data_IF_007218442824
#
_entry.id   IF_007218442824
#
_cell.length_a   1.000
_cell.length_b   1.000
_cell.length_c   1.000
_cell.angle_alpha   90.00
_cell.angle_beta   90.00
_cell.angle_gamma   90.00
#
_symmetry.space_group_name_H-M   'P 1'
#
loop_
_entity.id
_entity.type
_entity.pdbx_description
1 polymer ?
#
# COMPACT_ATOMS: atom_id res chain seq x y z
N UNK A 1 18.41 41.29 -6.25
CA UNK A 1 17.91 39.76 -5.67
C UNK A 1 18.29 38.66 -6.32
N UNK A 2 19.14 38.26 -5.46
CA UNK A 2 20.14 37.12 -6.30
C UNK A 2 18.99 36.10 -6.55
N UNK A 3 18.75 35.20 -7.52
CA UNK A 3 17.79 34.21 -8.02
C UNK A 3 18.85 32.93 -7.61
N UNK A 4 18.38 32.61 -6.47
CA UNK A 4 18.54 31.52 -5.41
C UNK A 4 18.13 30.13 -7.01
N UNK A 5 19.58 29.56 -8.10
CA UNK A 5 19.11 29.12 -8.80
C UNK A 5 18.52 27.72 -7.53
N UNK A 6 17.30 27.61 -8.44
CA UNK A 6 17.10 25.73 -7.69
C UNK A 6 17.50 25.19 -8.18
N UNK A 7 18.26 24.33 -7.29
CA UNK A 7 19.14 22.74 -7.57
C UNK A 7 17.80 22.11 -8.85
N UNK A 8 18.36 21.36 -9.91
CA UNK A 8 17.87 21.06 -10.47
C UNK A 8 17.49 19.35 -9.61
N UNK A 9 16.70 18.50 -9.78
CA UNK A 9 16.94 17.34 -9.10
C UNK A 9 16.52 15.72 -9.99
N UNK A 10 17.76 15.20 -9.05
CA UNK A 10 18.10 13.94 -9.91
C UNK A 10 16.69 13.18 -10.17
N UNK A 11 15.66 13.74 -9.37
CA UNK A 11 14.43 12.67 -8.88
C UNK A 11 13.66 13.67 -8.46
N UNK A 12 12.34 13.76 -9.28
CA UNK A 12 10.49 14.09 -8.80
C UNK A 12 9.89 13.16 -8.32
N UNK A 13 9.40 13.26 -7.25
CA UNK A 13 8.15 12.30 -6.81
C UNK A 13 6.99 13.09 -6.54
N UNK A 14 6.16 12.18 -7.20
CA UNK A 14 4.60 13.57 -7.25
C UNK A 14 3.79 12.26 -6.47
N UNK A 15 3.44 13.29 -5.20
CA UNK A 15 2.56 12.87 -4.02
C UNK A 15 3.04 12.31 -2.81
N UNK A 16 2.64 12.79 -1.76
CA UNK A 16 3.84 11.61 -0.65
C UNK A 16 2.32 11.36 -0.03
N UNK A 17 2.17 10.03 -0.74
CA UNK A 17 2.09 8.76 0.00
C UNK A 17 2.69 7.90 0.29
N UNK A 18 2.35 6.66 0.90
CA UNK A 18 2.90 5.66 1.07
C UNK A 18 4.23 5.00 -0.34
N UNK A 19 3.51 5.40 -1.42
CA UNK A 19 4.81 4.41 -2.52
C UNK A 19 5.87 5.61 -2.56
N UNK A 20 5.48 6.66 -2.66
CA UNK A 20 6.63 8.12 -2.44
C UNK A 20 7.56 8.00 -1.58
N UNK A 21 6.88 7.53 -0.34
CA UNK A 21 7.70 7.47 0.92
C UNK A 21 8.37 6.43 0.60
N UNK A 22 8.28 5.32 0.69
CA UNK A 22 8.84 3.67 0.38
C UNK A 22 9.68 4.02 -1.13
N UNK A 23 9.32 4.26 -1.97
CA UNK A 23 10.57 4.86 -2.71
C UNK A 23 11.55 5.49 -2.58
N UNK A 24 10.98 6.80 -1.79
CA UNK A 24 12.04 7.50 -1.53
C UNK A 24 13.07 7.08 -0.73
N UNK A 25 13.03 6.29 0.27
CA UNK A 25 14.15 5.85 1.54
C UNK A 25 14.67 4.61 0.56
N UNK A 26 14.17 3.44 -0.41
CA UNK A 26 14.65 2.97 -1.36
C UNK A 26 15.97 3.11 -2.30
N UNK A 27 15.77 4.66 -3.01
CA UNK A 27 16.45 5.73 -3.77
C UNK A 27 17.71 6.48 -2.83
N UNK A 28 17.64 6.49 -1.89
CA UNK A 28 18.64 7.25 -0.66
C UNK A 28 19.33 6.12 0.00
N UNK A 29 18.78 4.96 0.18
CA UNK A 29 19.49 3.87 0.39
C UNK A 29 20.76 3.50 -0.84
N UNK A 30 20.06 3.32 -2.04
CA UNK A 30 20.76 2.55 -3.32
C UNK A 30 21.50 3.98 -3.68
N UNK A 31 21.38 5.03 -3.79
CA UNK A 31 22.01 6.42 -4.46
C UNK A 31 21.89 7.43 -3.35
N UNK A 32 23.05 7.29 -2.70
CA UNK A 32 22.43 8.65 -1.05
C UNK A 32 22.78 9.86 -1.50
N UNK A 33 23.88 9.82 -2.28
CA UNK A 33 23.84 11.50 -3.21
C UNK A 33 22.97 12.14 -4.19
N UNK A 34 21.78 11.21 -4.30
CA UNK A 34 20.69 11.68 -5.37
C UNK A 34 19.85 13.04 -4.26
N UNK A 35 19.74 13.83 -5.49
CA UNK A 35 18.88 14.85 -4.96
C UNK A 35 17.64 14.43 -5.35
N UNK A 36 16.30 14.44 -3.92
CA UNK A 36 14.70 14.02 -4.55
C UNK A 36 14.32 15.41 -4.56
N UNK A 37 13.17 16.02 -5.35
CA UNK A 37 12.18 16.50 -4.75
C UNK A 37 10.95 15.78 -4.75
N UNK A 38 9.88 16.27 -3.67
CA UNK A 38 8.78 15.25 -3.86
C UNK A 38 7.60 16.49 -3.74
N UNK A 39 6.89 16.83 -4.40
CA UNK A 39 5.35 17.45 -4.42
C UNK A 39 4.42 16.64 -4.31
N UNK A 40 3.67 17.71 -3.24
CA UNK A 40 2.51 16.94 -2.71
C UNK A 40 1.42 18.78 -2.73
N UNK A 41 -0.11 18.21 -3.08
CA UNK A 41 -0.83 19.12 -3.38
C UNK A 41 -1.09 19.89 -1.95
N UNK A 42 -1.42 18.69 -1.16
CA UNK A 42 -1.85 18.49 0.32
C UNK A 42 -1.57 19.25 1.30
N UNK A 43 -1.80 20.22 2.05
CA UNK A 43 -0.66 20.81 3.39
C UNK A 43 0.16 19.62 4.13
N UNK A 44 0.02 18.35 4.26
CA UNK A 44 0.68 17.52 4.99
C UNK A 44 0.39 15.88 4.27
N UNK A 45 1.46 15.35 4.24
CA UNK A 45 1.69 14.24 4.02
C UNK A 45 0.82 12.80 3.91
N UNK A 46 0.42 11.97 3.74
CA UNK A 46 -0.28 10.84 4.19
C UNK A 46 -2.03 11.19 3.85
N UNK A 47 -2.75 12.23 3.75
CA UNK A 47 -3.79 12.74 3.91
C UNK A 47 -4.74 12.25 2.71
N UNK A 48 -4.18 11.20 1.79
CA UNK A 48 -5.27 10.49 0.49
C UNK A 48 -5.32 9.27 1.10
N UNK A 49 -5.01 8.38 -0.48
CA UNK A 49 -5.44 6.78 -0.21
C UNK A 49 -4.71 6.26 1.29
N UNK A 50 -3.52 6.63 1.57
CA UNK A 50 -2.29 6.50 2.82
C UNK A 50 -3.25 6.89 4.11
N UNK A 51 -3.87 7.57 4.18
CA UNK A 51 -4.90 7.97 5.52
C UNK A 51 -5.23 6.70 6.19
N UNK A 52 -5.28 6.46 7.19
CA UNK A 52 -6.10 5.64 8.08
C UNK A 52 -7.89 5.48 8.19
N UNK A 53 -8.28 6.39 7.63
CA UNK A 53 -9.49 6.66 7.46
C UNK A 53 -10.27 6.20 6.02
N UNK A 54 -9.03 6.12 4.98
CA UNK A 54 -9.39 6.40 3.47
C UNK A 54 -9.05 4.88 3.30
N UNK A 55 -8.55 3.64 3.99
CA UNK A 55 -7.86 2.41 3.72
C UNK A 55 -8.54 0.83 4.36
N UNK A 56 -8.56 -0.16 4.34
CA UNK A 56 -9.03 -1.09 5.45
C UNK A 56 -8.21 -1.24 6.40
N UNK A 57 -6.82 -0.80 6.13
CA UNK A 57 -5.62 -0.72 7.07
C UNK A 57 -4.99 -2.60 7.55
N UNK A 58 -5.65 -3.53 6.26
CA UNK A 58 -5.42 -4.72 6.02
C UNK A 58 -3.76 -5.22 5.67
N UNK A 59 -3.42 -5.62 6.91
CA UNK A 59 -1.96 -6.90 6.10
C UNK A 59 -2.25 -7.69 5.33
N UNK A 60 -1.76 -7.28 3.87
CA UNK A 60 -2.34 -7.97 2.68
C UNK A 60 -1.85 -9.36 2.83
N UNK A 61 -1.82 -10.31 3.76
CA UNK A 61 -1.29 -11.45 4.01
C UNK A 61 -1.77 -13.03 3.31
N UNK A 62 -3.25 -12.63 2.47
CA UNK A 62 -4.22 -13.33 1.79
C UNK A 62 -4.93 -14.08 3.36
N UNK A 63 -5.43 -13.89 4.73
CA UNK A 63 -5.72 -14.63 5.10
C UNK A 63 -7.06 -14.87 5.36
N UNK A 64 -7.69 -13.62 4.70
CA UNK A 64 -9.39 -13.23 5.32
C UNK A 64 -9.81 -13.09 3.46
N UNK A 65 -9.03 -12.77 2.46
CA UNK A 65 -9.71 -12.40 1.64
C UNK A 65 -10.07 -13.84 0.69
N UNK A 66 -11.29 -13.92 0.56
CA UNK A 66 -12.04 -15.07 -0.71
C UNK A 66 -11.46 -14.77 -1.98
N UNK A 67 -11.78 -13.91 -2.55
CA UNK A 67 -11.58 -13.17 -4.07
C UNK A 67 -10.58 -13.70 -4.54
N UNK A 68 -8.83 -13.81 -3.40
CA UNK A 68 -7.91 -14.56 -3.80
C UNK A 68 -7.85 -16.11 -4.41
N UNK A 69 -8.48 -16.83 -3.77
CA UNK A 69 -8.82 -18.40 -4.04
C UNK A 69 -9.86 -18.90 -4.99
N UNK A 70 -10.22 -17.91 -6.42
CA UNK A 70 -11.73 -18.50 -6.99
C UNK A 70 -11.17 -20.16 -7.24
N UNK A 71 -12.64 -20.78 -6.89
CA UNK A 71 -12.78 -22.09 -7.71
C UNK A 71 -12.83 -22.57 -9.20
N UNK A 72 -12.13 -23.19 -9.50
CA UNK A 72 -12.18 -23.33 -10.60
C UNK A 72 -13.60 -24.55 -11.16
N UNK A 73 -13.58 -24.65 -12.52
CA UNK A 73 -14.84 -25.31 -13.26
C UNK A 73 -14.86 -27.13 -12.90
N UNK A 74 -13.42 -27.83 -12.39
CA UNK A 74 -13.14 -28.78 -11.89
C UNK A 74 -13.07 -28.83 -10.45
N UNK A 75 -13.89 -28.33 -9.75
CA UNK A 75 -14.09 -27.97 -8.48
C UNK A 75 -13.01 -27.18 -7.31
N UNK A 76 -11.71 -27.49 -8.05
CA UNK A 76 -10.14 -27.43 -7.26
C UNK A 76 -10.39 -25.59 -6.54
N UNK A 77 -9.50 -25.16 -5.74
CA UNK A 77 -9.49 -23.91 -5.53
C UNK A 77 -7.93 -23.33 -6.01
N UNK A 78 -8.03 -22.84 -6.80
CA UNK A 78 -6.79 -22.18 -7.38
C UNK A 78 -6.30 -21.02 -5.84
N UNK A 79 -4.79 -21.62 -5.57
CA UNK A 79 -4.10 -20.30 -4.51
C UNK A 79 -2.69 -19.67 -4.93
N UNK A 80 -2.89 -19.23 -6.42
CA UNK A 80 -1.79 -18.91 -6.85
C UNK A 80 -1.72 -17.46 -6.92
N UNK A 81 -2.81 -16.57 -6.59
CA UNK A 81 -2.82 -15.12 -6.26
C UNK A 81 -2.60 -14.94 -4.46
N UNK A 82 -2.95 -15.98 -3.96
CA UNK A 82 -3.40 -15.69 -2.64
C UNK A 82 -1.58 -15.77 -1.71
N UNK A 83 -0.80 -16.79 -2.58
CA UNK A 83 0.14 -17.32 -2.62
C UNK A 83 1.33 -16.15 -2.82
N UNK A 84 1.56 -15.51 -3.87
CA UNK A 84 2.05 -14.31 -4.36
C UNK A 84 1.68 -13.28 -3.80
N UNK A 85 0.64 -13.09 -3.03
CA UNK A 85 -0.13 -11.80 -1.93
C UNK A 85 0.40 -11.63 -0.74
N UNK A 86 0.13 -12.72 -0.07
CA UNK A 86 1.19 -13.16 1.09
C UNK A 86 2.52 -12.94 1.04
N UNK A 87 2.98 -13.71 0.29
CA UNK A 87 5.11 -14.03 -0.15
C UNK A 87 5.58 -12.13 -0.27
N UNK A 88 4.40 -11.54 -1.31
CA UNK A 88 4.98 -9.96 -1.19
C UNK A 88 4.60 -9.18 0.14
N UNK A 89 3.48 -9.48 1.15
CA UNK A 89 3.43 -8.84 2.10
C UNK A 89 4.91 -9.33 3.09
N UNK A 90 5.33 -10.50 3.32
CA UNK A 90 6.04 -11.17 4.25
C UNK A 90 7.65 -9.84 3.36
N UNK A 91 8.10 -9.88 1.96
CA UNK A 91 9.14 -8.94 1.73
C UNK A 91 8.78 -7.66 2.13
N UNK A 92 7.13 -6.94 2.41
CA UNK A 92 7.24 -5.79 3.27
C UNK A 92 7.48 -5.96 4.34
N UNK A 93 6.97 -6.67 5.24
CA UNK A 93 7.82 -7.00 6.55
C UNK A 93 9.07 -6.92 6.72
N UNK A 94 9.77 -7.59 6.23
CA UNK A 94 10.81 -7.45 6.19
C UNK A 94 11.80 -6.58 5.93
N UNK A 95 11.47 -5.63 5.02
CA UNK A 95 11.76 -4.18 4.93
C UNK A 95 11.71 -3.12 5.82
N UNK A 96 10.52 -3.16 6.55
CA UNK A 96 10.02 -2.63 7.57
C UNK A 96 10.65 -2.80 9.01
N UNK A 97 10.93 -4.36 9.15
CA UNK A 97 12.13 -4.45 10.31
C UNK A 97 13.27 -3.92 9.83
N UNK A 98 13.76 -4.00 8.72
CA UNK A 98 15.03 -3.36 8.51
C UNK A 98 14.97 -1.65 9.01
N UNK A 99 14.32 -1.21 8.40
CA UNK A 99 13.83 0.25 8.96
C UNK A 99 13.97 0.13 10.41
N UNK A 100 13.15 -0.26 10.83
CA UNK A 100 13.23 -0.46 12.48
C UNK A 100 14.69 -0.17 13.38
N UNK A 101 15.25 -1.64 12.31
CA UNK A 101 16.92 -2.21 12.71
C UNK A 101 17.96 -0.98 12.28
N UNK A 102 17.41 -0.21 11.83
CA UNK A 102 18.29 0.94 11.50
C UNK A 102 18.25 1.86 12.04
N UNK A 103 17.06 2.49 12.65
CA UNK A 103 16.46 3.41 13.08
C UNK A 103 15.52 4.28 13.24
N UNK A 104 15.40 4.15 11.29
CA UNK A 104 14.57 4.74 10.46
C UNK A 104 13.14 4.95 11.02
N UNK A 105 12.38 3.80 11.65
CA UNK A 105 11.25 3.79 12.46
C UNK A 105 11.14 4.08 14.15
N UNK A 106 10.88 4.67 14.76
CA UNK A 106 11.54 4.12 16.56
C UNK A 106 10.29 3.46 17.08
N UNK A 107 8.81 3.70 16.80
CA UNK A 107 7.89 3.35 17.04
C UNK A 107 7.10 2.17 16.25
N UNK A 108 7.06 0.63 15.90
CA UNK A 108 6.43 -0.02 15.41
C UNK A 108 4.71 -0.11 15.62
N UNK A 109 4.67 0.39 16.57
CA UNK A 109 3.65 -0.13 17.17
C UNK A 109 2.50 1.13 16.87
N UNK A 110 3.49 2.12 16.37
CA UNK A 110 2.25 2.89 15.72
C UNK A 110 1.59 2.93 14.79
N UNK A 111 2.25 2.25 13.60
CA UNK A 111 1.54 1.47 12.37
C UNK A 111 1.35 -0.05 12.41
N UNK A 112 1.36 -0.96 13.07
CA UNK A 112 1.62 -2.61 12.45
C UNK A 112 1.43 -3.12 13.82
N UNK A 113 -0.16 -3.74 13.88
CA UNK A 113 -0.37 -4.56 15.09
C UNK A 113 -0.91 -5.97 14.87
N UNK A 114 -0.20 -6.84 15.47
CA UNK A 114 -1.34 -8.33 15.48
C UNK A 114 -2.96 -7.90 15.81
N UNK A 115 -3.14 -8.77 14.76
CA UNK A 115 -4.69 -9.13 15.31
C UNK A 115 -5.00 -10.42 14.20
N UNK A 116 -5.60 -11.39 14.50
CA UNK A 116 -6.56 -12.76 13.97
C UNK A 116 -7.09 -11.94 12.92
N UNK A 117 -6.54 -12.29 11.46
CA UNK A 117 -7.32 -12.47 10.35
C UNK A 117 -8.59 -13.62 10.24
N UNK A 118 -9.38 -13.33 10.00
CA UNK A 118 -11.03 -14.42 9.75
C UNK A 118 -11.41 -14.29 8.78
N UNK A 119 -11.85 -15.22 8.06
CA UNK A 119 -13.00 -15.14 6.96
C UNK A 119 -14.36 -15.95 7.47
N UNK A 120 -15.44 -15.47 7.41
CA UNK A 120 -16.79 -16.23 7.96
C UNK A 120 -17.17 -16.57 6.56
N UNK A 121 -18.65 -17.01 6.30
CA UNK A 121 -19.38 -17.63 5.17
C UNK A 121 -20.78 -18.46 5.78
N UNK A 122 -21.80 -18.15 5.07
CA UNK A 122 -22.97 -19.11 5.55
C UNK A 122 -23.30 -19.59 4.51
N UNK A 123 -24.16 -20.51 4.19
CA UNK A 123 -24.75 -21.35 3.54
C UNK A 123 -24.31 -22.55 2.62
N UNK A 124 -25.05 -23.74 2.93
CA UNK A 124 -23.89 -25.18 2.23
C UNK A 124 -22.74 -24.99 1.14
N UNK A 125 -22.96 -24.54 -0.06
CA UNK A 125 -22.26 -24.28 -0.53
C UNK A 125 -20.97 -23.46 -0.38
N UNK A 126 -21.34 -22.31 0.57
CA UNK A 126 -19.99 -21.56 0.83
C UNK A 126 -19.18 -21.97 1.70
N UNK A 127 -19.72 -22.50 2.81
CA UNK A 127 -19.49 -23.48 3.77
C UNK A 127 -18.07 -24.84 3.48
N UNK A 128 -19.09 -25.19 2.28
CA UNK A 128 -17.97 -26.30 1.23
C UNK A 128 -16.99 -26.08 0.32
N UNK A 129 -16.95 -24.23 -0.13
CA UNK A 129 -15.63 -23.50 -0.60
C UNK A 129 -15.14 -23.26 0.63
N UNK A 130 -15.50 -22.68 1.15
CA UNK A 130 -14.27 -22.38 2.60
C UNK A 130 -13.79 -23.47 2.56
N UNK A 131 -14.01 -24.81 3.06
CA UNK A 131 -13.73 -26.10 3.73
C UNK A 131 -12.20 -26.44 2.54
N UNK A 132 -12.59 -26.10 1.19
CA UNK A 132 -11.73 -26.77 0.10
C UNK A 132 -10.67 -25.73 0.24
N UNK A 133 -11.10 -24.46 0.44
CA UNK A 133 -9.59 -23.41 0.58
C UNK A 133 -8.97 -23.49 1.79
N UNK A 134 -9.47 -23.72 2.76
CA UNK A 134 -8.85 -23.88 4.37
C UNK A 134 -7.63 -25.37 3.58
N UNK A 135 -8.34 -26.52 3.16
CA UNK A 135 -7.33 -27.98 3.19
C UNK A 135 -6.51 -27.35 2.44
N UNK A 136 -6.75 -26.77 0.83
CA UNK A 136 -5.58 -26.57 -0.04
C UNK A 136 -3.96 -25.60 0.42
N UNK A 137 -5.21 -24.49 1.36
CA UNK A 137 -4.40 -23.04 1.76
C UNK A 137 -3.19 -23.74 2.79
N UNK A 138 -3.31 -25.17 3.70
CA UNK A 138 -2.97 -25.47 5.00
C UNK A 138 -1.51 -26.16 4.50
N UNK A 139 -1.54 -26.48 3.03
CA UNK A 139 -0.67 -27.70 3.01
C UNK A 139 0.07 -26.42 2.18
N UNK A 140 0.76 -25.22 2.70
CA UNK A 140 1.84 -24.45 2.53
C UNK A 140 2.00 -23.68 3.13
N UNK A 141 3.49 -23.42 3.53
CA UNK A 141 4.35 -22.99 4.74
C UNK A 141 3.66 -21.70 5.41
N UNK A 142 2.90 -20.64 4.25
CA UNK A 142 2.68 -19.45 4.79
C UNK A 142 1.09 -19.59 5.64
N UNK A 143 0.81 -20.50 5.18
CA UNK A 143 -1.20 -20.67 6.09
C UNK A 143 -0.87 -22.45 6.69
N UNK A 144 0.12 -22.64 7.27
CA UNK A 144 -0.01 -23.99 7.78
C UNK A 144 -0.27 -23.96 9.25
N UNK A 145 -0.31 -22.96 9.90
CA UNK A 145 -1.20 -22.87 11.09
C UNK A 145 -2.69 -22.01 10.65
N UNK A 146 -3.20 -22.17 10.00
CA UNK A 146 -4.67 -22.08 9.58
C UNK A 146 -5.41 -23.16 10.65
N UNK A 147 -6.54 -22.15 11.14
CA UNK A 147 -7.28 -22.95 11.68
C UNK A 147 -8.83 -22.87 10.74
N UNK A 148 -9.69 -24.27 10.90
CA UNK A 148 -11.15 -24.00 10.17
C UNK A 148 -12.05 -24.15 11.32
N UNK A 149 -13.10 -24.15 11.47
CA UNK A 149 -14.46 -24.41 12.21
C UNK A 149 -15.54 -24.06 11.61
N UNK A 150 -16.48 -25.23 11.60
CA UNK A 150 -17.90 -25.08 11.40
C UNK A 150 -18.89 -25.92 12.95
N UNK A 151 -18.33 -25.42 13.98
CA UNK A 151 -18.59 -25.54 15.26
C UNK A 151 -18.91 -24.49 15.85
N UNK A 152 -20.40 -24.48 16.05
CA UNK A 152 -21.10 -23.25 16.32
C UNK A 152 -20.96 -22.51 17.66
N UNK A 153 -20.33 -23.29 18.76
CA UNK A 153 -19.58 -23.10 20.30
C UNK A 153 -18.19 -21.92 19.72
N UNK A 154 -17.71 -23.15 18.90
CA UNK A 154 -15.97 -22.42 18.44
C UNK A 154 -16.51 -20.93 17.89
N UNK A 155 -17.28 -21.07 16.63
CA UNK A 155 -17.75 -19.58 16.26
C UNK A 155 -18.19 -18.62 17.05
N UNK A 156 -18.71 -18.66 18.15
CA UNK A 156 -19.56 -17.95 19.06
C UNK A 156 -18.41 -17.40 20.09
N UNK A 157 -17.41 -18.51 19.94
CA UNK A 157 -16.04 -17.77 20.84
C UNK A 157 -14.90 -17.28 19.86
N UNK A 158 -14.84 -16.91 18.78
CA UNK A 158 -13.93 -16.86 17.89
C UNK A 158 -14.94 -14.87 17.33
N UNK A 159 -15.97 -15.22 16.81
CA UNK A 159 -16.64 -13.81 16.37
C UNK A 159 -17.96 -13.82 17.04
N UNK A 160 -17.84 -13.74 18.32
CA UNK A 160 -19.59 -13.26 19.15
C UNK A 160 -20.52 -12.61 18.60
N UNK A 161 -20.13 -11.58 18.33
CA UNK A 161 -21.16 -10.09 17.31
C UNK A 161 -21.89 -11.15 16.25
N UNK A 162 -20.89 -11.81 15.39
CA UNK A 162 -21.11 -12.31 14.32
C UNK A 162 -22.31 -13.37 14.40
N UNK A 163 -22.58 -14.13 15.40
CA UNK A 163 -23.15 -14.82 15.98
C UNK A 163 -24.54 -14.88 16.84
N UNK A 164 -24.18 -13.57 17.26
CA UNK A 164 -25.58 -13.11 17.90
C UNK A 164 -26.98 -12.86 16.92
N UNK A 165 -28.12 -13.68 17.63
CA UNK A 165 -29.24 -13.89 16.83
C UNK A 165 -29.80 -14.13 15.29
N UNK A 166 -28.24 -15.30 15.61
CA UNK A 166 -28.10 -16.49 14.11
C UNK A 166 -29.35 -18.07 14.77
N UNK A 167 -29.75 -18.35 13.49
CA UNK A 167 -30.73 -19.04 13.91
C UNK A 167 -29.53 -20.47 13.62
N UNK A 168 -29.96 -21.41 14.18
CA UNK A 168 -29.06 -22.67 14.49
C UNK A 168 -28.63 -23.50 13.75
N UNK A 169 -29.55 -24.04 13.06
CA UNK A 169 -29.89 -24.68 11.88
C UNK A 169 -29.31 -23.74 10.55
N UNK A 170 -28.63 -22.69 10.98
CA UNK A 170 -27.63 -22.37 9.36
C UNK A 170 -26.34 -22.67 9.14
N UNK A 171 -26.01 -22.90 7.94
CA UNK A 171 -24.50 -23.56 7.97
C UNK A 171 -24.14 -22.83 7.84
N UNK A 172 -22.52 -22.42 8.84
CA UNK A 172 -22.06 -21.65 8.90
C UNK A 172 -20.48 -21.96 9.43
N UNK A 173 -19.30 -21.53 8.72
CA UNK A 173 -18.27 -21.70 8.82
C UNK A 173 -17.20 -20.83 8.99
N UNK A 174 -16.23 -20.74 9.29
CA UNK A 174 -14.64 -19.83 9.35
C UNK A 174 -13.61 -20.04 9.46
N UNK A 175 -12.57 -19.46 9.08
CA UNK A 175 -11.32 -19.87 9.17
C UNK A 175 -10.50 -19.00 9.94
N UNK A 176 -9.50 -18.82 10.44
CA UNK A 176 -9.08 -17.67 11.29
C UNK A 176 -7.39 -18.17 11.37
N UNK A 177 -6.56 -17.39 11.15
CA UNK A 177 -4.82 -17.01 11.21
C UNK A 177 -4.67 -16.27 12.25
N UNK A 178 -3.95 -16.53 13.09
CA UNK A 178 -3.68 -15.74 14.73
C UNK A 178 -2.43 -14.45 14.38
N UNK A 179 -1.72 -14.91 12.91
CA UNK A 179 -1.07 -14.00 12.90
C UNK A 179 -0.84 -13.01 11.96
N UNK A 180 -2.11 -12.97 11.90
CA UNK A 180 -2.63 -11.53 10.84
C UNK A 180 -2.17 -10.25 11.34
N UNK A 181 -2.45 -9.21 10.67
CA UNK A 181 -2.14 -7.84 10.83
C UNK A 181 -2.70 -6.48 10.51
N UNK A 182 -3.36 -5.71 11.64
CA UNK A 182 -3.61 -4.44 11.23
C UNK A 182 -2.21 -3.43 10.64
N UNK A 183 -2.96 -2.65 9.70
CA UNK A 183 -1.24 -2.01 9.36
C UNK A 183 -2.19 -0.51 9.72
N UNK A 184 -1.73 1.20 10.08
CA UNK A 184 -1.85 2.13 9.93
C UNK A 184 -0.73 2.59 9.02
N UNK A 185 -1.27 2.66 7.61
CA UNK A 185 -0.43 2.73 6.88
C UNK A 185 -0.14 4.40 6.54
N UNK A 186 -1.12 5.57 7.01
CA UNK A 186 -1.12 7.05 7.39
C UNK A 186 0.07 7.54 8.19
N UNK A 187 0.20 6.53 9.84
CA UNK A 187 1.37 6.41 10.48
C UNK A 187 2.73 6.35 10.11
N UNK A 188 2.52 4.77 9.34
CA UNK A 188 4.09 3.96 8.42
C UNK A 188 4.46 5.71 7.52
N UNK A 189 3.72 6.04 6.30
CA UNK A 189 3.60 7.26 5.72
C UNK A 189 4.22 8.47 6.60
N UNK A 190 4.09 8.70 7.17
CA UNK A 190 4.40 9.88 8.16
C UNK A 190 5.45 9.56 8.70
N UNK A 191 5.88 8.40 9.27
CA UNK A 191 7.24 7.82 10.07
C UNK A 191 8.26 8.09 9.00
N UNK A 192 7.98 7.51 7.79
CA UNK A 192 9.05 7.30 6.66
C UNK A 192 9.56 8.81 5.97
N UNK A 193 8.63 9.79 5.58
CA UNK A 193 8.55 11.29 5.69
C UNK A 193 9.20 11.97 6.80
N UNK A 194 9.47 11.62 8.01
CA UNK A 194 10.10 12.28 8.93
C UNK A 194 11.04 11.89 8.79
N UNK A 195 11.32 10.48 8.28
CA UNK A 195 13.64 10.23 8.44
C UNK A 195 13.91 10.75 6.76
N UNK A 196 13.07 10.59 5.93
CA UNK A 196 13.27 11.22 4.59
C UNK A 196 13.96 12.87 4.45
N UNK A 197 13.27 13.70 5.24
CA UNK A 197 12.93 14.82 5.63
C UNK A 197 14.26 15.13 6.52
N UNK A 198 15.20 14.13 6.65
CA UNK A 198 16.66 14.24 7.65
C UNK A 198 17.79 14.38 6.91
N UNK A 199 17.70 13.83 5.43
CA UNK A 199 18.49 13.31 4.51
C UNK A 199 18.67 14.28 3.73
N UNK A 200 19.78 14.64 3.25
CA UNK A 200 20.80 15.86 2.69
C UNK A 200 20.00 15.39 1.37
N UNK A 201 19.74 16.24 0.57
CA UNK A 201 19.28 16.54 -0.69
C UNK A 201 17.94 15.82 -0.81
N UNK A 202 17.18 15.68 0.08
CA UNK A 202 15.72 15.59 -0.07
C UNK A 202 14.57 17.17 0.55
N UNK A 203 14.17 17.22 -0.32
CA UNK A 203 13.14 18.69 0.01
C UNK A 203 11.67 18.02 -0.48
N UNK A 204 10.58 18.50 0.57
CA UNK A 204 9.57 17.90 0.54
C UNK A 204 8.85 19.35 0.53
N UNK A 205 8.27 19.27 -0.79
CA UNK A 205 7.29 20.48 -1.19
C UNK A 205 5.72 20.46 -1.04
N UNK A 206 4.90 20.82 0.18
CA UNK A 206 3.58 20.66 0.52
C UNK A 206 2.74 21.99 -0.20
N UNK A 207 1.93 22.00 -0.14
CA UNK A 207 0.61 23.00 -1.77
C UNK A 207 1.57 23.01 -2.51
N UNK A 208 2.37 21.87 -3.30
CA UNK A 208 2.45 22.40 -4.34
C UNK A 208 1.82 21.05 -5.42
N UNK A 209 1.14 21.60 -6.40
CA UNK A 209 0.72 20.63 -7.18
C UNK A 209 1.34 20.16 -8.65
N UNK A 210 1.77 19.49 -9.18
CA UNK A 210 2.09 19.37 -10.41
C UNK A 210 0.85 19.49 -11.07
N UNK A 211 0.71 20.29 -12.22
CA UNK A 211 -0.03 20.44 -13.17
C UNK A 211 0.23 20.27 -14.81
N UNK A 212 1.00 19.81 -14.99
CA UNK A 212 1.62 19.09 -16.69
C UNK A 212 3.43 18.43 -16.09
N UNK A 213 3.00 17.69 -17.24
CA UNK A 213 4.83 16.95 -17.08
C UNK A 213 5.52 16.18 -18.37
N UNK A 214 6.06 16.70 -18.90
CA UNK A 214 6.25 16.35 -20.68
C UNK A 214 8.01 16.00 -20.37
N UNK A 215 8.05 15.07 -21.80
CA UNK A 215 9.67 14.34 -21.83
C UNK A 215 10.38 15.44 -22.90
N UNK A 216 11.53 15.92 -22.26
CA UNK A 216 12.40 16.45 -23.46
C UNK A 216 12.71 15.80 -24.57
N UNK A 217 13.39 16.65 -25.61
CA UNK A 217 13.89 15.87 -26.30
C UNK A 217 15.60 15.26 -26.20
N UNK A 218 16.00 15.50 -24.88
CA UNK A 218 17.24 15.42 -24.15
C UNK A 218 17.23 13.92 -23.21
N UNK A 219 15.69 13.76 -23.19
CA UNK A 219 15.53 12.52 -22.47
C UNK A 219 14.89 12.96 -20.99
N UNK A 220 15.53 13.99 -20.90
CA UNK A 220 14.80 14.52 -19.05
C UNK A 220 13.48 14.85 -19.12
N UNK A 221 12.74 14.77 -18.01
CA UNK A 221 11.15 15.47 -17.57
C UNK A 221 10.94 16.61 -17.16
N UNK A 222 10.31 17.99 -18.06
CA UNK A 222 9.92 18.92 -18.00
C UNK A 222 8.51 18.78 -16.87
N UNK A 223 8.62 19.79 -15.47
CA UNK A 223 7.60 19.43 -14.65
C UNK A 223 6.85 21.34 -14.81
N UNK A 224 5.56 21.51 -15.11
CA UNK A 224 4.78 22.60 -14.33
C UNK A 224 4.39 22.43 -12.87
N UNK A 225 4.77 23.14 -11.74
CA UNK A 225 4.34 22.93 -10.51
C UNK A 225 3.97 23.90 -10.46
N UNK A 226 3.08 24.43 -9.50
CA UNK A 226 2.05 25.29 -8.88
C UNK A 226 1.83 25.64 -7.25
N UNK A 227 2.46 26.21 -6.81
CA UNK A 227 3.01 26.51 -5.91
C UNK A 227 0.92 27.12 -5.29
N UNK A 228 0.44 26.30 -4.82
CA UNK A 228 -1.01 26.56 -4.58
C UNK A 228 -1.34 27.74 -2.87
N UNK A 229 -0.23 28.25 -2.39
CA UNK A 229 0.06 29.55 -1.44
C UNK A 229 0.13 30.91 -2.13
N UNK A 230 1.25 30.71 -3.13
CA UNK A 230 2.11 32.21 -3.74
C UNK A 230 1.38 32.35 -4.86
N UNK A 231 0.06 31.02 -5.22
CA UNK A 231 -0.49 31.22 -6.87
C UNK A 231 0.59 31.34 -8.01
N UNK A 232 1.91 31.07 -7.74
CA UNK A 232 2.97 31.33 -8.88
C UNK A 232 3.39 29.70 -9.50
N UNK A 233 3.71 29.59 -10.98
CA UNK A 233 3.87 28.31 -11.76
C UNK A 233 5.42 28.66 -11.40
N UNK A 234 6.20 27.57 -11.83
CA UNK A 234 7.52 27.41 -12.33
C UNK A 234 8.08 26.10 -12.93
N UNK A 235 8.81 26.11 -13.71
CA UNK A 235 9.11 25.27 -14.27
C UNK A 235 10.46 24.17 -13.40
N UNK A 236 10.51 23.09 -13.75
CA UNK A 236 11.49 22.50 -12.60
C UNK A 236 11.80 20.90 -14.01
N UNK A 237 12.87 20.66 -13.78
CA UNK A 237 13.28 19.97 -14.89
C UNK A 237 14.22 18.46 -14.06
N UNK A 238 14.28 17.31 -14.38
CA UNK A 238 14.66 16.17 -13.98
C UNK A 238 15.13 14.96 -14.56
N UNK A 239 15.94 13.86 -14.28
CA UNK A 239 16.21 12.67 -14.76
C UNK A 239 15.00 11.91 -14.63
N UNK A 240 14.48 11.80 -13.93
CA UNK A 240 13.57 10.48 -13.32
C UNK A 240 12.13 11.19 -12.68
N UNK A 241 10.89 10.62 -13.02
CA UNK A 241 9.77 11.10 -12.56
C UNK A 241 9.04 9.89 -11.77
N UNK A 242 8.63 9.58 -10.72
CA UNK A 242 7.58 8.53 -10.37
C UNK A 242 6.14 9.67 -10.06
N UNK A 243 5.53 8.85 -10.18
CA UNK A 243 3.92 9.31 -10.43
C UNK A 243 3.16 8.43 -9.31
N UNK A 244 3.18 8.94 -7.72
CA UNK A 244 2.63 8.49 -7.05
C UNK A 244 1.55 9.34 -6.01
N UNK A 245 0.63 9.92 -7.29
CA UNK A 245 -0.50 10.89 -6.75
C UNK A 245 -1.49 10.00 -6.69
N UNK A 246 -1.70 8.83 -6.85
CA UNK A 246 -2.86 7.85 -5.88
C UNK A 246 -4.31 8.37 -6.86
N UNK A 247 -5.19 8.68 -6.93
CA UNK A 247 -6.06 8.83 -7.53
C UNK A 247 -6.06 10.05 -8.87
N UNK A 248 -5.50 10.65 -8.63
CA UNK A 248 -4.59 12.08 -9.43
C UNK A 248 -3.65 11.39 -10.40
N UNK A 249 -3.17 10.35 -10.77
CA UNK A 249 -2.34 10.10 -11.13
C UNK A 249 -2.63 9.78 -13.07
N UNK A 250 -4.21 9.29 -13.26
CA UNK A 250 -4.35 9.24 -14.40
C UNK A 250 -4.18 10.47 -15.28
N UNK A 251 -4.57 11.52 -15.04
CA UNK A 251 -4.65 12.81 -15.84
C UNK A 251 -3.15 13.12 -15.62
N UNK A 252 -2.04 12.81 -14.62
CA UNK A 252 -0.72 13.53 -15.00
C UNK A 252 -0.29 12.35 -16.27
N UNK A 253 -0.53 10.84 -16.19
CA UNK A 253 -0.25 9.80 -17.25
C UNK A 253 -0.70 9.99 -18.50
N UNK A 254 -1.96 10.80 -18.75
CA UNK A 254 -2.65 11.32 -20.14
C UNK A 254 -1.68 12.33 -20.68
N UNK A 255 -1.48 13.16 -19.60
CA UNK A 255 -0.30 14.17 -19.73
C UNK A 255 1.24 13.90 -20.27
N UNK A 256 1.81 12.75 -19.82
CA UNK A 256 3.26 12.41 -20.30
C UNK A 256 3.33 11.62 -21.31
N UNK A 257 2.68 11.30 -22.32
CA UNK A 257 2.14 10.95 -23.61
C UNK A 257 3.20 9.53 -23.90
N UNK A 258 3.50 9.18 -22.48
CA UNK A 258 3.88 7.25 -22.33
C UNK A 258 2.76 6.75 -23.55
N UNK A 259 3.12 5.78 -24.11
CA UNK A 259 2.16 5.06 -25.19
C UNK A 259 1.46 4.24 -24.43
N UNK A 260 2.66 3.41 -23.16
CA UNK A 260 2.23 2.09 -22.60
C UNK A 260 1.44 2.70 -21.52
N UNK A 261 1.41 3.68 -21.04
CA UNK A 261 0.11 4.18 -20.27
C UNK A 261 -1.13 4.18 -20.78
N UNK A 262 -1.20 4.15 -21.85
CA UNK A 262 -2.83 4.10 -22.62
C UNK A 262 -3.49 3.07 -22.61
N UNK A 263 -4.30 3.07 -21.96
CA UNK A 263 -5.45 1.84 -21.73
C UNK A 263 -5.54 2.12 -20.05
N UNK A 264 -4.86 2.37 -19.36
CA UNK A 264 -4.53 2.11 -17.68
C UNK A 264 -5.38 3.02 -17.04
N UNK A 265 -6.93 2.76 -17.13
CA UNK A 265 -7.91 3.30 -16.14
C UNK A 265 -7.95 2.72 -14.99
N UNK A 266 -7.96 3.36 -13.74
CA UNK A 266 -8.16 2.85 -12.76
C UNK A 266 -9.72 2.46 -12.17
#
# INVERSE_FOLDING_TARGET
MKSTELIQPDIILIGAGIMSATLGIFLKELQPNCTIHIYEKMDAVALESSDAWNNAGTGHSAFCELNYTPQKEDGTIDISKALKIASSFEVSKQFWSYLIQQSYITSPEAFIHSIPHMSFVWGEENVSYLKKRFDTLKQTVLFEEMQYSDDWNQLREWIPLVMNGRDKSEKVAATRMEVGTDVNFGALTRALFKHLQTLEGVTLFLNHEVRDIEKQADGHWMLIVKDLTAHEKREVTTKFVFIGAGGGSLPLLEKSDIKEAEGFGG
#
